data_IF_662997297056
#
_entry.id   IF_662997297056
#
_cell.length_a   1.000
_cell.length_b   1.000
_cell.length_c   1.000
_cell.angle_alpha   90.00
_cell.angle_beta   90.00
_cell.angle_gamma   90.00
#
_symmetry.space_group_name_H-M   'P 1'
#
loop_
_entity.id
_entity.type
_entity.pdbx_description
1 polymer ?
#
# COMPACT_ATOMS: atom_id res chain seq x y z
N UNK A 1 -10.16 -3.76 -68.74
CA UNK A 1 -10.06 -2.68 -68.58
C UNK A 1 -9.78 -1.20 -69.40
N UNK A 2 -10.11 -0.52 -69.61
CA UNK A 2 -10.04 0.64 -70.71
C UNK A 2 -8.62 1.64 -70.76
N UNK A 3 -7.74 1.57 -71.39
CA UNK A 3 -6.58 2.83 -71.09
C UNK A 3 -7.20 3.89 -70.16
N UNK A 4 -8.38 4.28 -70.53
CA UNK A 4 -8.79 5.58 -69.82
C UNK A 4 -8.97 5.15 -68.02
N UNK A 5 -9.57 4.32 -68.05
CA UNK A 5 -9.81 3.89 -66.55
C UNK A 5 -8.29 3.85 -65.64
N UNK A 6 -6.90 3.07 -66.08
CA UNK A 6 -6.18 2.72 -65.71
C UNK A 6 -4.99 4.00 -65.43
N UNK A 7 -5.32 5.12 -66.43
CA UNK A 7 -4.81 6.67 -66.46
C UNK A 7 -5.59 7.19 -65.14
N UNK A 8 -6.72 6.91 -64.87
CA UNK A 8 -7.49 7.43 -63.95
C UNK A 8 -6.83 7.02 -62.78
N UNK A 9 -6.95 5.41 -62.49
CA UNK A 9 -6.43 5.75 -61.15
C UNK A 9 -4.55 5.57 -61.06
N UNK A 10 -4.14 6.15 -62.01
CA UNK A 10 -2.88 6.11 -62.10
C UNK A 10 -2.31 7.69 -60.99
N UNK A 11 -3.35 8.21 -62.15
CA UNK A 11 -3.23 10.02 -61.45
C UNK A 11 -3.77 10.33 -60.05
N UNK A 12 -4.80 9.60 -59.44
CA UNK A 12 -5.79 9.17 -58.49
C UNK A 12 -4.85 8.90 -57.25
N UNK A 13 -3.61 7.72 -57.71
CA UNK A 13 -2.80 7.45 -56.76
C UNK A 13 -1.89 7.87 -56.37
N UNK A 14 -1.13 8.81 -57.62
CA UNK A 14 -0.02 10.23 -57.31
C UNK A 14 -0.89 11.26 -56.88
N UNK A 15 -1.87 11.78 -57.19
CA UNK A 15 -3.03 12.77 -56.04
C UNK A 15 -2.97 12.29 -54.49
N UNK A 16 -2.88 11.32 -54.19
CA UNK A 16 -2.95 10.28 -52.82
C UNK A 16 -2.51 11.30 -52.08
N UNK A 17 -0.98 10.30 -53.13
CA UNK A 17 0.61 10.40 -52.53
C UNK A 17 1.08 11.52 -52.09
N UNK A 18 0.86 12.21 -52.89
CA UNK A 18 1.11 14.10 -53.18
C UNK A 18 0.42 14.45 -51.75
N UNK A 19 -0.83 14.57 -51.52
CA UNK A 19 -1.62 14.86 -50.85
C UNK A 19 -0.86 14.04 -49.26
N UNK A 20 -0.88 13.04 -48.88
CA UNK A 20 0.21 12.32 -47.71
C UNK A 20 1.24 12.70 -47.42
N UNK A 21 2.21 13.02 -48.34
CA UNK A 21 3.41 13.45 -48.11
C UNK A 21 3.23 15.06 -47.72
N UNK A 22 2.54 16.03 -48.38
CA UNK A 22 2.31 17.26 -47.99
C UNK A 22 1.60 17.67 -46.59
N UNK A 23 0.89 16.46 -46.00
CA UNK A 23 0.16 16.40 -44.51
C UNK A 23 1.19 15.60 -43.74
N UNK A 24 2.33 14.99 -44.32
CA UNK A 24 3.28 14.58 -43.43
C UNK A 24 4.69 15.83 -43.18
N UNK A 25 4.96 16.14 -44.40
CA UNK A 25 5.57 17.93 -44.22
C UNK A 25 5.32 18.41 -43.41
N UNK A 26 3.70 18.97 -43.34
CA UNK A 26 3.22 20.01 -42.65
C UNK A 26 3.63 19.11 -41.14
N UNK A 27 3.21 18.12 -40.40
CA UNK A 27 3.59 17.67 -39.39
C UNK A 27 5.09 17.81 -39.12
N UNK A 28 6.10 17.80 -39.80
CA UNK A 28 7.49 17.74 -39.60
C UNK A 28 7.84 19.73 -39.81
N UNK A 29 7.10 20.49 -40.10
CA UNK A 29 7.47 21.75 -40.17
C UNK A 29 6.52 22.36 -39.24
N UNK A 30 5.96 22.11 -37.82
CA UNK A 30 5.38 22.49 -37.00
C UNK A 30 7.09 23.15 -36.54
N UNK A 31 6.71 24.57 -36.80
CA UNK A 31 7.59 25.75 -36.79
C UNK A 31 7.44 25.75 -34.39
N UNK A 32 8.21 25.84 -34.36
CA UNK A 32 8.30 26.26 -32.78
C UNK A 32 8.58 27.73 -32.54
N UNK A 33 6.89 27.63 -32.85
CA UNK A 33 7.07 28.98 -31.83
C UNK A 33 6.65 28.62 -30.13
N UNK A 34 7.34 29.29 -29.59
CA UNK A 34 7.89 29.12 -28.09
C UNK A 34 6.79 29.44 -27.15
N UNK A 35 5.49 28.67 -27.54
CA UNK A 35 5.14 28.82 -26.11
C UNK A 35 5.87 28.05 -25.19
N UNK A 36 6.19 28.97 -24.29
CA UNK A 36 6.86 28.48 -22.99
C UNK A 36 5.74 27.93 -22.33
N UNK A 37 5.56 26.48 -22.35
CA UNK A 37 5.14 25.53 -21.62
C UNK A 37 5.64 25.87 -20.08
N UNK A 38 4.79 27.10 -18.88
CA UNK A 38 5.53 27.09 -17.81
C UNK A 38 5.92 25.68 -17.43
N UNK A 39 7.26 25.39 -17.09
CA UNK A 39 7.78 23.80 -16.47
C UNK A 39 6.91 23.63 -15.39
N UNK A 40 5.87 22.82 -15.92
CA UNK A 40 4.75 22.20 -14.48
C UNK A 40 5.58 21.96 -13.41
N UNK A 41 5.69 22.74 -12.21
CA UNK A 41 6.89 22.08 -11.46
C UNK A 41 6.64 20.23 -10.80
N UNK A 42 7.33 19.84 -11.03
CA UNK A 42 6.94 18.15 -10.66
C UNK A 42 6.49 18.51 -9.31
N UNK A 43 5.87 19.29 -8.60
CA UNK A 43 5.07 19.38 -7.28
C UNK A 43 3.42 19.59 -7.27
N UNK A 44 3.34 20.05 -8.87
CA UNK A 44 1.73 20.32 -9.88
C UNK A 44 1.38 19.02 -10.34
N UNK A 45 2.57 18.35 -10.83
CA UNK A 45 2.18 17.30 -11.71
C UNK A 45 1.34 16.00 -10.49
N UNK A 46 1.56 15.64 -9.48
CA UNK A 46 0.93 14.76 -8.28
C UNK A 46 -0.24 15.28 -8.13
N UNK A 47 -0.93 16.43 -8.33
CA UNK A 47 -2.07 17.20 -7.96
C UNK A 47 -2.78 17.08 -9.41
N UNK A 48 -2.73 16.64 -10.83
CA UNK A 48 -3.18 16.85 -11.54
C UNK A 48 -3.38 15.02 -12.04
N UNK A 49 -2.63 14.18 -12.14
CA UNK A 49 -2.38 13.12 -12.71
C UNK A 49 -3.38 11.56 -12.00
N UNK A 50 -4.42 11.77 -12.34
CA UNK A 50 -5.17 10.34 -11.47
C UNK A 50 -3.96 9.00 -11.56
N UNK A 51 -2.83 8.66 -11.49
CA UNK A 51 -1.83 7.77 -11.68
C UNK A 51 -1.19 7.75 -10.84
N UNK A 52 0.08 7.04 -10.65
CA UNK A 52 1.24 7.01 -9.96
C UNK A 52 2.48 7.72 -10.59
N UNK A 53 2.94 8.53 -9.48
CA UNK A 53 3.90 9.51 -9.70
C UNK A 53 5.02 9.18 -8.74
N UNK A 54 6.11 9.49 -9.39
CA UNK A 54 8.18 8.95 -8.12
C UNK A 54 8.50 8.35 -8.78
N UNK A 55 9.59 7.33 -8.45
CA UNK A 55 10.54 6.39 -8.41
C UNK A 55 10.42 5.59 -7.30
N UNK A 56 10.30 4.17 -7.67
CA UNK A 56 10.59 3.17 -6.88
C UNK A 56 11.93 2.56 -6.64
N UNK A 57 12.68 2.46 -5.87
CA UNK A 57 14.20 1.67 -5.17
C UNK A 57 14.04 0.23 -6.09
N UNK A 58 14.54 0.20 -7.09
CA UNK A 58 15.04 -1.18 -8.14
C UNK A 58 15.50 -2.62 -6.79
N UNK A 59 15.93 -2.37 -5.99
CA UNK A 59 16.44 -2.84 -5.15
C UNK A 59 15.61 -3.29 -3.60
N UNK A 60 14.21 -2.69 -3.59
CA UNK A 60 13.30 -3.43 -2.68
C UNK A 60 12.80 -3.84 -3.12
N UNK A 61 12.13 -4.48 -1.73
CA UNK A 61 11.58 -6.74 -1.44
C UNK A 61 10.15 -5.94 -1.54
N UNK A 62 9.67 -5.34 -1.55
CA UNK A 62 8.14 -4.92 -0.76
C UNK A 62 7.32 -3.49 -1.96
N UNK A 63 6.27 -3.27 -2.20
CA UNK A 63 5.87 -1.77 -2.11
C UNK A 63 4.94 -1.86 -1.78
N UNK A 64 4.88 -1.24 -0.38
CA UNK A 64 3.39 -0.46 0.99
C UNK A 64 2.80 0.26 -0.13
N UNK A 65 1.25 0.28 -0.05
CA UNK A 65 1.01 1.27 -0.07
C UNK A 65 0.09 1.73 1.27
N UNK A 66 0.13 3.36 1.37
CA UNK A 66 -0.58 4.03 2.57
C UNK A 66 -1.57 5.02 2.29
N UNK A 67 -2.32 5.08 3.00
CA UNK A 67 -3.23 6.14 2.55
C UNK A 67 -3.55 7.04 4.01
N UNK A 68 -2.64 7.75 4.41
CA UNK A 68 -2.81 8.75 5.29
C UNK A 68 -4.19 9.67 5.42
N UNK A 69 -4.64 10.12 6.64
CA UNK A 69 -6.20 10.81 6.07
C UNK A 69 -5.89 12.13 5.93
N UNK A 70 -6.58 12.79 5.74
CA UNK A 70 -5.99 14.12 4.83
C UNK A 70 -5.87 15.42 5.52
N UNK A 71 -5.04 16.01 5.24
CA UNK A 71 -4.50 17.08 5.97
C UNK A 71 -5.86 18.32 6.05
N UNK A 72 -6.26 18.51 5.12
CA UNK A 72 -7.36 19.27 4.94
C UNK A 72 -9.30 18.94 5.64
N UNK A 73 -8.93 18.20 6.25
CA UNK A 73 -10.40 17.39 6.92
C UNK A 73 -10.26 17.44 7.94
N UNK A 74 -9.43 17.74 8.43
CA UNK A 74 -8.92 17.40 10.28
C UNK A 74 -8.52 19.00 10.16
N UNK A 75 -9.04 19.77 11.02
CA UNK A 75 -8.16 20.36 12.20
C UNK A 75 -7.17 19.69 12.90
N UNK A 76 -6.63 19.04 12.03
CA UNK A 76 -5.45 18.06 12.48
C UNK A 76 -4.49 18.66 13.74
N UNK A 77 -4.43 18.70 14.89
CA UNK A 77 -3.95 18.95 15.76
C UNK A 77 -2.34 19.36 15.12
N UNK A 78 -1.85 20.70 15.09
CA UNK A 78 -0.22 20.76 14.99
C UNK A 78 0.57 19.58 15.26
N UNK A 79 0.35 18.65 16.07
CA UNK A 79 0.67 17.42 16.86
C UNK A 79 0.64 16.72 15.57
N UNK A 80 -0.78 15.79 15.43
CA UNK A 80 -0.91 14.89 14.41
C UNK A 80 -0.37 15.13 13.37
N UNK A 81 -0.06 16.65 12.35
CA UNK A 81 0.30 16.76 11.19
C UNK A 81 1.76 16.55 11.89
N UNK A 82 2.73 16.70 12.61
CA UNK A 82 3.98 16.48 12.83
C UNK A 82 4.33 14.99 12.89
N UNK A 83 3.16 14.56 13.88
CA UNK A 83 3.62 12.95 13.65
C UNK A 83 3.14 12.43 12.04
N UNK A 84 2.44 12.86 11.14
CA UNK A 84 2.19 12.42 10.55
C UNK A 84 3.73 12.52 9.03
N UNK A 85 4.48 13.96 9.16
CA UNK A 85 5.27 14.22 8.51
C UNK A 85 6.46 13.71 9.26
N UNK A 86 7.02 13.20 10.41
CA UNK A 86 7.38 12.20 10.61
C UNK A 86 7.79 10.98 10.26
N UNK A 87 6.67 10.19 10.45
CA UNK A 87 6.43 8.67 9.83
C UNK A 87 6.52 9.01 8.95
N UNK A 88 5.85 9.91 7.30
CA UNK A 88 6.52 9.96 6.41
C UNK A 88 7.96 9.58 5.92
N UNK A 89 8.90 10.56 7.12
CA UNK A 89 10.22 10.64 6.71
C UNK A 89 10.57 9.78 6.64
N UNK A 90 10.01 8.81 7.68
CA UNK A 90 11.09 6.94 8.53
C UNK A 90 11.09 6.51 6.75
N UNK A 91 9.71 6.86 6.71
CA UNK A 91 9.60 5.15 5.32
C UNK A 91 10.30 5.65 4.02
N UNK A 92 10.68 7.03 3.85
CA UNK A 92 11.89 7.04 3.03
C UNK A 92 13.36 6.04 3.09
N UNK A 93 13.42 6.57 4.71
CA UNK A 93 15.00 5.82 5.27
C UNK A 93 14.50 3.86 5.62
N UNK A 94 13.58 3.33 4.92
CA UNK A 94 13.88 2.00 4.96
C UNK A 94 14.21 1.58 3.63
N UNK A 95 15.59 0.90 3.77
CA UNK A 95 16.49 0.51 2.70
C UNK A 95 15.61 -0.26 1.54
N UNK A 96 15.05 -1.57 2.17
CA UNK A 96 14.47 -2.38 1.34
C UNK A 96 12.64 -2.56 1.06
N UNK A 97 12.50 -1.18 1.22
CA UNK A 97 10.94 -1.08 0.84
C UNK A 97 10.20 0.09 0.25
N UNK A 98 9.56 0.14 -1.10
CA UNK A 98 9.06 1.47 -1.26
C UNK A 98 7.96 1.55 -0.52
N UNK A 99 7.43 2.79 -0.35
CA UNK A 99 6.06 3.75 0.40
C UNK A 99 5.46 4.50 -1.16
N UNK A 100 3.77 3.78 -1.23
CA UNK A 100 3.27 4.53 -2.07
C UNK A 100 2.31 5.35 -1.40
N UNK A 101 2.38 6.98 -1.47
CA UNK A 101 1.23 7.40 -0.71
C UNK A 101 -0.28 7.52 -1.89
N UNK A 102 -1.56 7.18 -1.43
CA UNK A 102 -2.14 6.95 -1.98
C UNK A 102 -3.64 8.15 -1.43
N UNK A 103 -3.69 9.08 -2.28
CA UNK A 103 -4.36 9.99 -1.71
C UNK A 103 -5.41 10.68 -3.00
N UNK A 104 -6.57 11.20 -2.34
CA UNK A 104 -7.08 12.49 -3.55
C UNK A 104 -6.94 13.88 -2.71
N UNK A 105 -6.12 13.83 -1.41
CA UNK A 105 -5.82 15.22 -0.90
C UNK A 105 -4.41 15.89 -1.34
N UNK A 106 -4.54 16.63 -2.57
CA UNK A 106 -3.21 17.14 -2.80
C UNK A 106 -2.24 17.70 -2.14
N UNK A 107 -2.74 18.90 -1.25
CA UNK A 107 -1.41 18.91 -0.09
C UNK A 107 -0.83 17.61 0.38
N UNK A 108 -1.32 16.85 0.98
CA UNK A 108 -1.13 15.52 1.34
C UNK A 108 -0.35 14.78 -0.05
N UNK A 109 -0.14 14.53 -0.84
CA UNK A 109 0.80 14.29 -1.77
C UNK A 109 1.97 15.38 -2.37
N UNK A 110 1.64 16.57 -2.64
CA UNK A 110 2.53 17.27 -2.34
C UNK A 110 3.49 17.28 -1.14
N UNK A 111 2.87 17.13 0.00
CA UNK A 111 3.77 16.75 1.15
C UNK A 111 4.64 15.50 1.24
N UNK A 112 4.56 14.71 0.54
CA UNK A 112 5.12 13.20 0.42
C UNK A 112 5.77 13.11 -0.57
N UNK A 113 5.50 14.04 -1.71
CA UNK A 113 6.31 14.35 -2.98
C UNK A 113 7.74 15.29 -2.48
N UNK A 114 7.67 15.81 -1.38
CA UNK A 114 8.58 16.69 -1.32
C UNK A 114 9.86 15.59 -0.21
N UNK A 115 9.08 14.99 0.80
CA UNK A 115 9.98 13.95 1.40
C UNK A 115 10.47 12.59 -0.03
N UNK A 116 10.24 12.98 -0.92
CA UNK A 116 11.16 11.76 -1.65
C UNK A 116 10.10 10.48 -1.41
N UNK A 117 8.85 10.35 -1.29
CA UNK A 117 7.92 9.31 -1.71
C UNK A 117 7.32 9.39 -3.06
N UNK A 118 6.86 7.98 -3.56
CA UNK A 118 6.05 7.96 -3.98
C UNK A 118 4.45 8.37 -4.10
N UNK A 119 3.49 8.78 -4.76
CA UNK A 119 2.90 8.99 -4.90
C UNK A 119 1.57 8.19 -5.80
N UNK A 120 0.51 8.09 -5.41
CA UNK A 120 -0.76 7.30 -6.30
C UNK A 120 -2.13 8.36 -6.11
N UNK A 121 -2.66 9.63 -6.85
CA UNK A 121 -3.74 10.04 -6.49
C UNK A 121 -5.28 9.01 -7.78
N UNK A 122 -5.54 9.52 -6.60
CA UNK A 122 -6.48 8.60 -6.46
C UNK A 122 -7.97 8.75 -7.72
N UNK A 123 -8.50 8.09 -8.54
CA UNK A 123 -9.20 8.83 -9.47
C UNK A 123 -10.90 9.11 -9.15
N UNK A 124 -11.30 10.28 -9.57
CA UNK A 124 -12.73 10.92 -8.85
C UNK A 124 -13.19 11.55 -7.76
N UNK A 125 -14.24 11.81 -7.56
CA UNK A 125 -14.75 12.55 -6.39
C UNK A 125 -15.47 11.11 -5.14
N UNK A 126 -14.06 10.72 -5.27
CA UNK A 126 -14.12 9.52 -3.65
C UNK A 126 -14.49 11.11 -2.53
N UNK A 127 -15.73 11.40 -2.15
CA UNK A 127 -16.22 12.24 -1.30
C UNK A 127 -15.23 11.62 -0.01
N UNK A 128 -14.53 12.70 0.43
CA UNK A 128 -13.46 12.16 1.09
C UNK A 128 -13.90 12.05 2.20
N UNK A 129 -15.40 12.23 2.94
CA UNK A 129 -16.57 12.19 3.75
C UNK A 129 -16.47 10.36 3.80
N UNK A 130 -16.15 9.47 3.08
CA UNK A 130 -17.06 8.05 2.80
C UNK A 130 -15.54 7.12 2.95
N UNK A 131 -14.18 7.58 3.06
CA UNK A 131 -12.62 6.89 3.19
C UNK A 131 -12.56 6.41 1.51
N UNK A 132 -11.40 5.64 1.95
CA UNK A 132 -10.94 5.10 1.12
C UNK A 132 -11.11 3.64 0.70
N UNK A 133 -11.96 3.21 -0.03
CA UNK A 133 -12.43 1.55 0.17
C UNK A 133 -11.29 0.45 0.40
N UNK A 134 -11.04 -0.21 0.92
CA UNK A 134 -9.43 -0.98 1.69
C UNK A 134 -9.53 -2.35 -0.32
N UNK A 135 -10.53 -2.45 -0.69
CA UNK A 135 -10.51 -3.37 -1.76
C UNK A 135 -10.00 -2.34 -2.90
N UNK A 136 -9.99 -1.73 -3.16
CA UNK A 136 -9.69 0.15 -4.17
C UNK A 136 -8.07 -0.16 -4.35
N UNK A 137 -7.50 0.27 -2.81
CA UNK A 137 -5.89 0.20 -2.37
C UNK A 137 -5.01 -1.07 -2.97
N UNK A 138 -5.52 -2.49 -2.30
CA UNK A 138 -5.10 -3.47 -2.74
C UNK A 138 -5.32 -3.64 -4.03
N UNK A 139 -6.42 -2.98 -4.77
CA UNK A 139 -6.23 -3.99 -6.12
C UNK A 139 -4.62 -2.50 -6.81
N UNK A 140 -5.10 -1.45 -6.48
CA UNK A 140 -3.74 -0.73 -6.76
C UNK A 140 -1.94 -0.93 -6.28
N UNK A 141 -2.08 -1.09 -5.37
CA UNK A 141 -1.04 -2.18 -4.99
C UNK A 141 -0.83 -3.28 -5.94
N UNK A 142 -1.88 -4.18 -6.41
CA UNK A 142 -0.99 -5.28 -7.03
C UNK A 142 -0.83 -5.29 -8.43
N UNK A 143 -2.23 -3.91 -9.05
CA UNK A 143 -1.89 -3.99 -10.22
C UNK A 143 -1.80 -2.64 -11.10
N UNK A 144 -1.46 -1.36 -10.37
CA UNK A 144 -1.58 -0.11 -10.62
C UNK A 144 -0.28 0.20 -10.86
N UNK A 145 0.39 -0.18 -9.45
CA UNK A 145 1.65 0.16 -8.91
C UNK A 145 2.73 -0.78 -9.90
N UNK A 146 3.86 0.35 -10.26
CA UNK A 146 4.67 -0.83 -11.30
C UNK A 146 5.22 -1.91 -10.72
N UNK A 147 5.69 -3.19 -11.37
CA UNK A 147 5.53 -4.44 -10.71
C UNK A 147 7.02 -4.35 -10.66
N UNK A 148 7.88 -4.58 -9.53
CA UNK A 148 9.23 -3.88 -9.72
C UNK A 148 10.12 -4.66 -8.42
N UNK A 149 8.82 -5.15 -7.29
CA UNK A 149 9.57 -5.44 -6.23
C UNK A 149 8.36 -7.10 -6.34
N UNK A 150 8.81 -8.11 -6.11
CA UNK A 150 8.02 -9.39 -5.68
C UNK A 150 7.19 -9.42 -4.61
N UNK A 151 7.11 -8.27 -3.79
CA UNK A 151 5.64 -8.38 -2.74
C UNK A 151 5.00 -6.65 -2.72
N UNK A 152 4.45 -6.91 -2.64
CA UNK A 152 3.39 -5.48 -2.42
C UNK A 152 2.37 -5.85 -0.78
N UNK A 153 2.05 -4.63 -0.20
CA UNK A 153 1.43 -4.76 0.80
C UNK A 153 0.55 -3.06 0.91
N UNK A 154 0.03 -3.44 2.53
CA UNK A 154 -0.63 -1.85 3.03
C UNK A 154 0.02 -1.89 4.16
N UNK A 155 -0.31 -0.32 4.96
CA UNK A 155 0.44 -0.35 5.98
C UNK A 155 -0.67 0.76 6.71
N UNK A 156 -1.16 1.09 8.04
CA UNK A 156 -1.86 2.27 8.44
C UNK A 156 -0.31 3.08 8.33
N UNK A 157 -1.03 4.62 8.21
CA UNK A 157 -0.51 5.80 7.79
C UNK A 157 0.13 6.05 9.21
N UNK A 158 0.29 5.87 10.57
CA UNK A 158 0.99 5.77 11.40
C UNK A 158 1.54 4.73 12.51
N UNK A 159 1.96 4.03 11.08
CA UNK A 159 3.34 2.51 11.62
C UNK A 159 4.36 3.17 11.17
N UNK A 160 5.79 3.12 12.11
CA UNK A 160 6.60 2.73 10.95
C UNK A 160 7.62 1.45 11.19
N UNK A 161 8.61 1.52 10.12
CA UNK A 161 9.14 0.04 10.23
C UNK A 161 10.93 0.61 10.30
N UNK A 162 11.50 -0.49 10.89
CA UNK A 162 13.39 -0.23 10.74
C UNK A 162 13.41 -1.13 9.34
N UNK A 163 14.86 -1.47 9.42
CA UNK A 163 15.75 -2.47 8.90
C UNK A 163 14.79 -3.71 8.99
N UNK A 164 14.34 -4.31 10.04
CA UNK A 164 14.00 -5.76 10.08
C UNK A 164 12.89 -5.96 9.11
N UNK A 165 12.48 -5.07 8.83
CA UNK A 165 11.56 -4.99 7.38
C UNK A 165 11.94 -6.24 6.35
N UNK A 166 12.83 -5.47 5.82
CA UNK A 166 13.69 -5.78 4.74
C UNK A 166 14.30 -7.34 5.33
N UNK A 167 14.96 -7.44 6.08
CA UNK A 167 15.68 -8.42 6.60
C UNK A 167 14.49 -9.59 6.72
N UNK A 168 13.28 -9.46 7.28
CA UNK A 168 12.28 -10.42 7.65
C UNK A 168 11.76 -10.75 6.19
N UNK A 169 11.19 -9.73 5.40
CA UNK A 169 11.07 -10.26 3.77
C UNK A 169 11.89 -11.19 2.99
N UNK A 170 13.03 -10.51 3.03
CA UNK A 170 13.98 -11.28 2.30
C UNK A 170 14.07 -13.23 2.75
N UNK A 171 14.39 -13.25 3.89
CA UNK A 171 14.03 -14.48 4.34
C UNK A 171 13.07 -14.96 4.30
N UNK A 172 11.60 -15.08 4.67
CA UNK A 172 10.60 -14.94 3.91
C UNK A 172 10.42 -15.58 2.61
N UNK A 173 11.07 -14.67 1.51
CA UNK A 173 11.08 -14.96 -0.02
C UNK A 173 11.98 -15.91 0.01
N UNK A 174 13.33 -16.06 0.34
CA UNK A 174 14.50 -17.37 0.48
C UNK A 174 13.67 -18.18 1.05
N UNK A 175 12.61 -18.54 2.14
CA UNK A 175 11.89 -19.52 2.62
C UNK A 175 10.90 -20.08 1.53
N UNK A 176 10.25 -18.77 1.21
CA UNK A 176 8.93 -19.55 -0.16
C UNK A 176 9.49 -20.12 -1.04
N UNK A 177 10.71 -19.92 -1.71
CA UNK A 177 11.01 -20.60 -2.86
C UNK A 177 11.58 -21.75 -2.66
N UNK A 178 12.21 -22.08 -1.07
CA UNK A 178 12.70 -23.29 -1.21
C UNK A 178 11.52 -24.01 -0.88
N UNK A 179 10.56 -23.71 -0.18
CA UNK A 179 9.00 -25.03 0.27
C UNK A 179 8.29 -24.56 -0.92
N UNK A 180 8.04 -23.55 -2.12
CA UNK A 180 7.42 -23.82 -3.21
C UNK A 180 6.16 -22.94 -3.15
N UNK A 181 6.39 -22.23 -1.99
CA UNK A 181 5.06 -21.24 -1.20
C UNK A 181 4.79 -20.05 -2.44
N UNK A 182 3.93 -20.27 -3.26
CA UNK A 182 3.49 -19.82 -4.66
C UNK A 182 3.03 -18.08 -3.97
N UNK A 183 2.20 -18.43 -2.82
CA UNK A 183 1.09 -17.11 -2.34
C UNK A 183 1.83 -17.27 -0.67
N UNK A 184 2.29 -16.47 -0.16
CA UNK A 184 2.61 -15.59 0.79
C UNK A 184 1.88 -14.48 1.20
N UNK A 185 0.81 -14.67 2.23
CA UNK A 185 0.90 -13.56 3.08
C UNK A 185 1.50 -13.10 4.74
N UNK A 186 1.73 -12.38 4.88
CA UNK A 186 2.78 -11.82 5.46
C UNK A 186 1.68 -10.44 6.87
N UNK A 187 1.62 -10.64 8.11
CA UNK A 187 1.21 -9.87 9.13
C UNK A 187 1.98 -9.85 9.85
N UNK A 188 1.53 -9.31 11.19
CA UNK A 188 2.06 -9.53 12.97
C UNK A 188 1.94 -8.12 13.74
N UNK A 189 1.79 -8.06 14.83
CA UNK A 189 1.52 -7.21 15.52
C UNK A 189 2.60 -6.09 15.80
N UNK A 190 1.90 -4.88 15.90
CA UNK A 190 2.63 -3.52 16.20
C UNK A 190 3.04 -3.44 17.68
N UNK A 191 4.15 -2.63 17.56
CA UNK A 191 4.56 -2.28 18.96
C UNK A 191 4.26 -0.47 19.44
N UNK A 192 3.78 -0.33 20.51
CA UNK A 192 2.97 0.35 20.96
C UNK A 192 4.33 1.22 21.82
N UNK A 193 4.55 2.81 21.05
CA UNK A 193 5.89 3.56 22.15
C UNK A 193 5.29 4.75 22.33
N UNK A 194 5.95 5.18 24.04
CA UNK A 194 5.40 6.84 23.84
C UNK A 194 6.70 7.44 23.49
N UNK A 195 6.47 8.12 22.24
CA UNK A 195 7.26 8.95 21.40
C UNK A 195 6.97 10.80 21.23
N UNK A 196 6.44 10.74 22.02
CA UNK A 196 5.69 12.66 21.49
C UNK A 196 6.65 13.45 21.59
N UNK A 197 7.67 13.55 22.29
CA UNK A 197 8.96 14.52 22.80
C UNK A 197 9.84 14.09 21.61
N UNK A 198 10.12 12.64 21.36
CA UNK A 198 10.86 12.69 20.45
C UNK A 198 10.40 13.26 18.98
N UNK A 199 9.06 13.00 18.79
CA UNK A 199 8.37 13.42 17.14
C UNK A 199 8.30 15.20 17.35
N UNK A 200 7.97 15.54 18.47
CA UNK A 200 8.28 17.43 18.14
C UNK A 200 9.73 17.66 18.04
N UNK A 201 10.41 16.79 18.54
CA UNK A 201 11.92 17.98 18.51
C UNK A 201 12.92 17.98 17.79
N UNK A 202 13.63 18.82 17.67
CA UNK A 202 14.61 19.36 16.58
C UNK A 202 15.46 18.37 15.80
N UNK A 203 15.99 17.59 16.40
CA UNK A 203 16.78 16.62 16.10
C UNK A 203 16.31 16.50 14.31
N UNK A 204 17.52 15.11 13.87
CA UNK A 204 17.38 15.15 12.67
C UNK A 204 16.36 13.69 12.58
N UNK A 205 15.47 13.85 11.39
CA UNK A 205 14.96 12.04 11.41
C UNK A 205 15.54 10.99 11.92
N UNK A 206 16.87 10.85 11.45
CA UNK A 206 17.54 9.59 11.49
C UNK A 206 18.08 9.70 13.13
N UNK A 207 18.45 11.24 13.96
CA UNK A 207 18.34 10.92 15.55
C UNK A 207 17.26 10.66 16.13
N UNK A 208 15.95 10.87 15.49
CA UNK A 208 14.61 10.92 15.96
C UNK A 208 14.56 9.34 16.14
N UNK A 209 14.51 9.18 15.03
CA UNK A 209 13.99 7.60 14.34
C UNK A 209 15.03 6.59 15.57
N UNK A 210 16.14 7.03 15.75
CA UNK A 210 17.39 6.35 16.42
C UNK A 210 16.89 5.99 18.05
N UNK A 211 16.54 7.02 18.61
CA UNK A 211 16.10 7.38 19.69
C UNK A 211 14.71 6.80 20.25
N UNK A 212 13.98 6.94 19.13
CA UNK A 212 12.40 6.05 19.21
C UNK A 212 12.81 4.61 19.32
N UNK A 213 13.14 3.92 18.11
CA UNK A 213 14.15 2.43 17.98
C UNK A 213 14.50 2.01 19.20
N UNK A 214 15.67 3.20 19.87
CA UNK A 214 16.39 2.32 21.17
C UNK A 214 15.35 2.22 22.26
N UNK A 215 14.95 2.98 22.45
CA UNK A 215 13.17 2.87 23.33
C UNK A 215 12.42 1.96 23.27
N UNK A 216 11.99 0.87 22.06
CA UNK A 216 11.53 0.00 21.74
C UNK A 216 11.49 -1.22 22.81
N UNK A 217 13.11 -1.68 23.16
CA UNK A 217 12.95 -2.93 23.73
C UNK A 217 12.87 -2.47 25.32
N UNK A 218 12.62 -1.08 25.55
CA UNK A 218 12.39 -1.01 27.39
C UNK A 218 11.16 -0.19 27.58
N UNK A 219 10.33 -0.02 26.50
CA UNK A 219 9.15 0.90 26.62
C UNK A 219 8.51 0.33 25.87
N UNK A 220 8.44 -0.02 24.97
CA UNK A 220 7.50 -0.98 23.77
C UNK A 220 6.87 -1.53 24.14
N UNK A 221 5.27 -1.62 24.33
CA UNK A 221 4.35 -2.58 24.59
C UNK A 221 3.71 -3.33 23.22
N UNK A 222 3.99 -4.72 23.52
CA UNK A 222 3.39 -5.33 22.18
C UNK A 222 1.49 -5.65 22.53
N UNK A 223 1.26 -4.92 21.35
CA UNK A 223 -0.12 -4.66 21.01
C UNK A 223 -0.71 -6.12 20.92
N UNK A 224 -2.08 -6.29 21.29
CA UNK A 224 -2.76 -7.67 21.05
C UNK A 224 -2.56 -8.46 19.56
N UNK A 225 -2.70 -9.81 19.68
CA UNK A 225 -2.83 -10.11 18.08
C UNK A 225 -3.82 -9.82 17.40
N UNK A 226 -4.76 -9.65 17.59
CA UNK A 226 -5.84 -8.92 16.61
C UNK A 226 -5.98 -7.39 16.45
N UNK A 227 -4.66 -6.90 16.43
CA UNK A 227 -4.50 -5.42 15.96
C UNK A 227 -3.47 -6.20 14.74
N UNK A 228 -3.51 -5.58 13.45
CA UNK A 228 -2.63 -6.05 12.84
C UNK A 228 -3.19 -4.88 11.62
N UNK A 229 -1.79 -4.02 11.83
CA UNK A 229 -1.84 -2.59 10.70
C UNK A 229 -1.09 -2.50 9.48
N UNK A 230 -0.33 -4.24 9.13
CA UNK A 230 0.10 -4.03 8.06
C UNK A 230 -0.11 -5.43 7.55
N UNK A 231 -0.03 -5.03 6.22
CA UNK A 231 -0.26 -6.90 5.40
C UNK A 231 0.67 -6.74 4.41
N UNK A 232 1.55 -7.95 4.01
CA UNK A 232 2.52 -8.04 2.75
C UNK A 232 1.98 -8.96 2.18
N UNK A 233 1.90 -9.25 0.83
CA UNK A 233 1.18 -10.42 0.09
C UNK A 233 2.04 -10.55 -1.25
N UNK A 234 2.25 -11.88 -1.21
CA UNK A 234 3.08 -12.22 -3.36
C UNK A 234 1.88 -11.49 -4.10
N UNK A 235 2.73 -10.46 -5.50
CA UNK A 235 1.72 -10.07 -6.46
C UNK A 235 0.47 -11.20 -6.96
N UNK A 236 0.96 -11.88 -6.82
CA UNK A 236 0.34 -13.41 -7.51
C UNK A 236 -0.81 -13.97 -6.37
N UNK A 237 -1.07 -13.50 -5.57
CA UNK A 237 -1.97 -14.22 -4.70
C UNK A 237 -3.60 -14.36 -4.99
N UNK A 238 -3.82 -15.18 -4.60
CA UNK A 238 -4.77 -16.08 -5.36
C UNK A 238 -6.64 -14.91 -4.39
N UNK A 239 -6.16 -14.15 -3.79
CA UNK A 239 -6.84 -13.62 -2.99
C UNK A 239 -7.91 -12.32 -3.81
N UNK A 240 -8.91 -12.54 -4.66
CA UNK A 240 -9.91 -11.85 -5.36
C UNK A 240 -9.75 -10.29 -4.77
N UNK A 241 -9.12 -9.10 -4.68
CA UNK A 241 -9.57 -8.02 -4.21
C UNK A 241 -10.80 -7.43 -4.44
N UNK A 242 -11.05 -7.42 -5.77
CA UNK A 242 -12.40 -6.80 -5.76
C UNK A 242 -13.53 -7.30 -5.53
N UNK A 243 -13.42 -8.84 -4.85
CA UNK A 243 -14.56 -9.54 -3.74
C UNK A 243 -14.86 -8.74 -2.25
N UNK A 244 -13.37 -8.18 -1.93
CA UNK A 244 -13.41 -7.78 -0.48
C UNK A 244 -14.73 -7.12 -0.17
N UNK A 245 -15.10 -6.88 0.70
CA UNK A 245 -16.32 -6.36 1.35
C UNK A 245 -15.76 -4.52 1.44
N UNK A 246 -16.70 -3.90 0.96
CA UNK A 246 -16.45 -2.73 0.89
C UNK A 246 -16.14 -1.88 2.18
N UNK A 247 -15.26 -2.60 3.30
CA UNK A 247 -14.56 -1.87 4.02
C UNK A 247 -13.91 -0.58 3.63
N UNK A 248 -13.54 0.65 4.42
CA UNK A 248 -12.76 1.90 4.17
C UNK A 248 -11.69 1.65 5.51
N UNK A 249 -10.51 2.43 4.84
CA UNK A 249 -9.42 2.82 5.31
C UNK A 249 -9.18 3.72 6.58
N UNK A 250 -9.23 3.31 8.03
CA UNK A 250 -8.81 4.25 9.27
C UNK A 250 -10.48 3.62 9.66
N UNK A 251 -11.05 3.07 9.28
CA UNK A 251 -12.20 2.08 10.10
C UNK A 251 -11.37 0.79 10.56
N UNK A 252 -12.51 0.41 11.99
CA UNK A 252 -11.69 -1.24 12.15
C UNK A 252 -11.97 -2.59 11.51
N UNK A 253 -12.14 -3.77 12.07
CA UNK A 253 -12.38 -4.82 11.49
C UNK A 253 -11.81 -5.08 10.39
N UNK A 254 -11.22 -4.42 9.39
CA UNK A 254 -11.29 -4.91 8.28
C UNK A 254 -9.98 -5.83 8.14
N UNK A 255 -9.40 -5.20 8.82
CA UNK A 255 -7.31 -5.86 9.13
C UNK A 255 -7.89 -7.41 9.52
N UNK A 256 -8.82 -7.54 10.78
CA UNK A 256 -9.03 -8.76 10.88
C UNK A 256 -9.99 -9.94 10.37
N UNK A 257 -10.78 -9.27 9.52
CA UNK A 257 -11.33 -9.43 8.08
C UNK A 257 -10.84 -10.56 7.33
N UNK A 258 -9.73 -9.25 6.61
CA UNK A 258 -8.55 -9.96 5.58
C UNK A 258 -7.31 -10.85 6.38
N UNK A 259 -7.19 -10.67 7.87
CA UNK A 259 -6.28 -11.76 7.88
C UNK A 259 -6.76 -13.21 8.43
N UNK A 260 -8.16 -13.36 8.74
CA UNK A 260 -9.02 -14.46 8.99
C UNK A 260 -9.34 -14.86 7.49
N UNK A 261 -9.32 -13.88 6.07
CA UNK A 261 -9.47 -14.56 5.17
C UNK A 261 -8.18 -15.31 4.39
N UNK A 262 -7.04 -14.89 4.90
CA UNK A 262 -5.76 -15.25 4.31
C UNK A 262 -5.46 -16.44 5.15
N UNK A 263 -5.87 -16.82 6.42
CA UNK A 263 -5.48 -17.80 7.27
C UNK A 263 -6.22 -19.20 7.22
N UNK A 264 -7.70 -18.73 6.84
CA UNK A 264 -8.74 -19.65 6.14
C UNK A 264 -8.39 -20.01 4.75
N UNK A 265 -7.59 -19.19 3.69
CA UNK A 265 -7.50 -19.81 2.53
C UNK A 265 -6.35 -20.82 1.93
N UNK A 266 -6.88 -21.96 1.60
CA UNK A 266 -6.29 -23.06 1.17
C UNK A 266 -4.55 -23.28 0.37
N UNK A 267 -4.47 -22.07 -0.28
CA UNK A 267 -3.66 -21.95 -0.95
C UNK A 267 -2.82 -20.94 -0.59
N UNK A 268 -3.02 -19.93 0.67
CA UNK A 268 -2.48 -18.97 0.65
C UNK A 268 -1.37 -19.62 2.40
N UNK A 269 0.17 -19.23 1.97
CA UNK A 269 0.99 -18.98 3.08
C UNK A 269 0.66 -18.42 4.31
N UNK A 270 -0.18 -18.03 5.30
CA UNK A 270 0.17 -16.74 6.10
C UNK A 270 1.26 -17.14 7.60
N UNK A 271 1.60 -16.36 7.65
CA UNK A 271 3.19 -16.17 8.37
C UNK A 271 3.02 -14.83 9.65
N UNK A 272 2.73 -14.83 10.95
CA UNK A 272 2.57 -14.09 11.63
C UNK A 272 4.58 -13.64 11.73
N UNK A 273 4.87 -12.65 11.77
CA UNK A 273 6.29 -11.69 11.33
C UNK A 273 6.23 -11.04 13.07
N UNK A 274 5.23 -11.14 14.01
CA UNK A 274 5.78 -10.60 14.99
C UNK A 274 6.77 -10.64 15.65
N UNK A 275 7.87 -11.91 15.68
CA UNK A 275 9.16 -11.87 16.58
C UNK A 275 10.14 -11.14 15.50
N UNK A 276 10.36 -11.15 14.46
CA UNK A 276 11.27 -10.53 13.69
C UNK A 276 10.97 -9.30 13.06
N UNK A 277 9.80 -8.93 12.81
CA UNK A 277 9.57 -7.50 11.96
C UNK A 277 9.13 -6.36 13.27
N UNK A 278 9.85 -5.50 13.31
CA UNK A 278 9.07 -4.23 14.29
C UNK A 278 8.11 -3.13 13.20
N UNK A 279 6.74 -3.28 13.57
CA UNK A 279 6.25 -2.14 13.19
C UNK A 279 5.53 -1.70 14.49
N UNK A 280 6.23 -0.53 14.32
CA UNK A 280 6.32 0.64 15.49
C UNK A 280 4.97 1.91 15.53
N UNK A 281 3.95 1.72 16.23
CA UNK A 281 3.31 2.62 16.35
C UNK A 281 3.45 3.74 17.64
N UNK A 282 3.39 4.99 17.16
CA UNK A 282 3.87 6.27 18.30
C UNK A 282 2.23 6.66 19.05
N UNK A 283 2.04 6.14 20.74
CA UNK A 283 0.80 6.47 20.91
C UNK A 283 0.07 8.03 20.75
N UNK A 284 -0.97 7.81 20.99
CA UNK A 284 -1.70 9.19 20.53
C UNK A 284 -2.07 9.75 21.96
N UNK A 285 -1.32 9.76 22.60
CA UNK A 285 -1.45 10.27 24.04
C UNK A 285 -3.17 9.74 24.34
N UNK A 286 -3.51 10.30 25.16
CA UNK A 286 -4.78 9.85 26.15
C UNK A 286 -6.22 9.03 25.10
N UNK A 287 -5.67 9.03 23.48
CA UNK A 287 -7.00 8.51 22.79
C UNK A 287 -6.53 7.47 22.78
N UNK A 288 -6.17 6.21 22.97
CA UNK A 288 -5.77 5.08 22.51
C UNK A 288 -6.94 4.51 21.99
N UNK A 289 -8.18 4.47 21.76
CA UNK A 289 -9.09 3.83 21.05
C UNK A 289 -10.22 4.75 20.62
N UNK A 290 -9.46 6.08 19.82
CA UNK A 290 -10.31 6.88 18.74
C UNK A 290 -10.47 6.20 17.23
N UNK A 291 -10.04 5.19 17.11
CA UNK A 291 -10.45 4.22 15.72
C UNK A 291 -12.42 3.45 16.10
N UNK A 292 -12.41 3.40 17.32
CA UNK A 292 -13.10 2.96 17.53
C UNK A 292 -14.68 3.62 17.63
N UNK A 293 -14.41 4.76 17.67
CA UNK A 293 -16.11 5.44 17.58
C UNK A 293 -15.99 6.69 16.19
N UNK A 294 -15.03 6.22 15.38
CA UNK A 294 -15.07 7.24 14.55
C UNK A 294 -16.20 6.80 13.41
N UNK A 295 -16.73 7.74 12.51
CA UNK A 295 -17.63 7.52 11.67
C UNK A 295 -17.26 6.17 10.49
N UNK A 296 -15.47 6.21 9.97
CA UNK A 296 -15.75 5.12 9.11
C UNK A 296 -15.65 3.68 9.88
N UNK A 297 -15.80 3.39 11.47
CA UNK A 297 -15.56 2.34 11.92
C UNK A 297 -17.10 2.03 12.00
N UNK A 298 -18.15 2.49 12.16
CA UNK A 298 -19.50 2.50 12.04
C UNK A 298 -19.97 2.07 10.62
N UNK A 299 -19.27 2.81 9.62
CA UNK A 299 -19.24 2.21 8.06
C UNK A 299 -18.82 0.58 8.23
N UNK A 300 -17.39 0.30 8.47
CA UNK A 300 -17.04 -1.18 8.40
C UNK A 300 -17.95 -1.64 9.71
N UNK A 301 -18.73 -1.68 10.55
CA UNK A 301 -19.42 -2.16 11.37
C UNK A 301 -20.82 -2.44 10.40
N UNK A 302 -21.30 -1.70 9.81
CA UNK A 302 -22.40 -1.88 9.44
C UNK A 302 -22.15 -3.03 7.73
N UNK A 303 -20.88 -2.85 7.10
CA UNK A 303 -20.56 -3.58 6.06
C UNK A 303 -20.30 -5.23 6.75
N UNK A 304 -19.79 -5.54 7.89
CA UNK A 304 -19.95 -6.82 8.94
C UNK A 304 -21.00 -7.43 8.80
N UNK A 305 -22.35 -6.46 8.79
CA UNK A 305 -23.48 -7.06 9.25
C UNK A 305 -23.76 -8.14 8.05
N UNK A 306 -23.71 -7.93 6.82
CA UNK A 306 -23.63 -8.59 5.62
C UNK A 306 -22.48 -9.57 4.92
N UNK A 307 -21.42 -9.58 6.08
CA UNK A 307 -20.02 -10.31 5.68
C UNK A 307 -19.27 -10.46 6.97
N UNK A 308 -20.20 -11.87 7.97
CA UNK A 308 -19.34 -12.24 8.82
C UNK A 308 -17.92 -12.68 8.93
N UNK A 309 -17.39 -12.75 10.08
CA UNK A 309 -15.78 -13.32 9.79
C UNK A 309 -15.34 -14.13 11.14
N UNK A 310 -14.44 -14.47 11.17
CA UNK A 310 -14.23 -15.27 12.63
C UNK A 310 -13.25 -14.51 13.65
N UNK A 311 -12.89 -13.17 13.12
CA UNK A 311 -12.33 -12.45 14.27
C UNK A 311 -10.17 -12.99 14.06
N UNK A 312 -9.69 -12.93 12.82
CA UNK A 312 -8.42 -13.23 12.65
C UNK A 312 -7.74 -12.90 13.32
N UNK A 313 -6.66 -13.48 14.43
CA UNK A 313 -5.23 -13.32 14.81
C UNK A 313 -4.32 -13.96 14.34
N UNK A 314 -3.15 -12.84 14.70
CA UNK A 314 -1.92 -13.32 14.20
C UNK A 314 -1.49 -14.84 14.40
N UNK A 315 -1.61 -14.82 15.81
CA UNK A 315 -1.52 -16.38 16.17
C UNK A 315 -2.40 -17.35 15.41
N UNK A 316 -3.23 -17.20 15.03
CA UNK A 316 -4.12 -18.16 14.11
C UNK A 316 -2.88 -18.39 12.29
N UNK A 317 -1.87 -17.68 12.48
CA UNK A 317 -1.22 -17.87 11.18
C UNK A 317 -0.21 -19.61 11.30
N UNK A 318 -0.47 -20.29 10.57
CA UNK A 318 -0.16 -21.80 10.23
C UNK A 318 1.34 -21.33 10.55
N UNK A 319 2.02 -20.30 10.05
CA UNK A 319 3.34 -20.08 10.07
C UNK A 319 3.58 -19.01 11.27
N UNK A 320 4.73 -18.69 11.59
CA UNK A 320 5.56 -17.96 12.38
C UNK A 320 7.17 -17.53 11.81
N UNK A 321 7.34 -16.36 11.75
CA UNK A 321 9.11 -16.07 11.29
C UNK A 321 9.59 -16.18 12.97
N UNK A 322 10.54 -16.59 12.98
CA UNK A 322 11.80 -16.70 14.44
C UNK A 322 12.49 -15.93 14.28
N UNK A 323 13.31 -15.28 15.44
CA UNK A 323 14.92 -15.10 15.35
C UNK A 323 15.32 -16.64 15.36
N UNK A 324 16.59 -17.16 15.01
CA UNK A 324 17.42 -18.35 14.45
C UNK A 324 18.71 -17.52 15.00
N UNK A 325 19.76 -18.59 16.21
CA UNK A 325 21.18 -18.50 15.72
C UNK A 325 21.94 -18.07 14.56
N UNK A 326 22.20 -16.52 15.57
CA UNK A 326 23.26 -15.59 14.22
C UNK A 326 22.48 -15.00 13.14
N UNK A 327 20.96 -14.64 14.26
CA UNK A 327 19.93 -13.21 13.69
C UNK A 327 19.80 -13.47 12.53
N UNK A 328 19.76 -14.54 11.61
CA UNK A 328 18.84 -14.92 10.34
C UNK A 328 17.55 -15.28 10.98
N UNK A 329 16.39 -15.11 10.17
CA UNK A 329 15.30 -14.88 10.43
C UNK A 329 14.94 -16.88 9.83
N UNK A 330 14.61 -17.48 10.61
CA UNK A 330 13.61 -18.65 10.13
C UNK A 330 12.68 -19.01 10.28
N UNK A 331 12.00 -19.66 9.38
CA UNK A 331 10.19 -20.40 9.44
C UNK A 331 9.68 -21.12 10.52
N UNK A 332 8.78 -20.82 11.36
CA UNK A 332 8.31 -22.17 11.92
C UNK A 332 6.92 -22.64 11.93
N UNK A 333 6.54 -23.67 12.33
CA UNK A 333 4.96 -24.19 12.51
C UNK A 333 4.69 -23.07 13.49
N UNK A 334 3.10 -22.25 13.43
CA UNK A 334 2.68 -21.61 14.26
C UNK A 334 1.68 -22.14 15.31
N UNK A 335 1.37 -22.00 16.13
CA UNK A 335 0.03 -22.60 17.12
C UNK A 335 -0.81 -23.00 16.39
N UNK A 336 -1.51 -24.37 16.66
CA UNK A 336 -2.46 -25.39 16.34
C UNK A 336 -3.35 -24.81 16.94
N UNK A 337 -4.20 -23.91 15.87
CA UNK A 337 -5.53 -23.68 16.12
C UNK A 337 -6.20 -24.29 14.84
N UNK A 338 -7.17 -24.64 14.89
CA UNK A 338 -8.48 -25.40 14.29
C UNK A 338 -8.17 -24.35 13.25
N UNK A 339 -7.94 -24.29 11.66
CA UNK A 339 -8.07 -23.19 11.01
C UNK A 339 -9.47 -22.82 11.02
N UNK A 340 -9.87 -21.52 10.61
CA UNK A 340 -10.93 -21.00 10.76
C UNK A 340 -11.25 -21.40 9.34
N UNK A 341 -12.74 -21.70 9.61
CA UNK A 341 -13.16 -22.65 8.27
C UNK A 341 -13.83 -20.98 7.57
N UNK A 342 -13.67 -21.29 5.92
CA UNK A 342 -14.22 -20.56 5.26
C UNK A 342 -15.46 -20.04 5.28
N UNK A 343 -16.16 -20.71 6.33
CA UNK A 343 -17.97 -20.83 6.06
C UNK A 343 -18.02 -19.33 6.39
N UNK A 344 -17.52 -18.59 7.32
CA UNK A 344 -18.16 -16.50 7.89
C UNK A 344 -17.56 -15.94 6.28
N UNK A 345 -16.93 -16.15 5.37
CA UNK A 345 -16.64 -15.48 4.25
C UNK A 345 -17.20 -16.13 2.71
N UNK A 346 -18.41 -16.53 2.66
CA UNK A 346 -19.24 -16.83 1.87
C UNK A 346 -19.40 -16.01 1.09
N UNK A 347 -20.32 -15.10 1.30
CA UNK A 347 -20.21 -14.49 0.26
C UNK A 347 -18.65 -13.67 -0.66
N UNK A 348 -17.80 -13.34 -0.11
CA UNK A 348 -16.48 -13.35 -1.01
C UNK A 348 -16.11 -14.42 -1.56
N UNK A 349 -16.41 -15.91 -1.52
CA UNK A 349 -15.75 -17.21 -2.10
C UNK A 349 -17.17 -17.29 -3.07
N UNK A 350 -18.11 -17.17 -3.02
CA UNK A 350 -19.83 -16.84 -4.44
C UNK A 350 -18.72 -15.80 -5.12
N UNK A 351 -18.59 -15.06 -4.85
CA UNK A 351 -17.76 -13.63 -5.51
C UNK A 351 -16.79 -14.23 -6.39
N UNK A 352 -15.57 -14.14 -5.44
CA UNK A 352 -14.21 -15.07 -5.72
C UNK A 352 -14.34 -16.40 -6.87
N UNK A 353 -15.28 -17.28 -7.05
CA UNK A 353 -15.59 -18.44 -8.09
C UNK A 353 -16.47 -17.84 -9.09
N UNK A 354 -16.84 -16.49 -9.62
CA UNK A 354 -17.24 -16.29 -10.59
C UNK A 354 -16.19 -15.45 -11.56
N UNK A 355 -14.96 -15.67 -10.93
CA UNK A 355 -13.77 -14.70 -11.66
C UNK A 355 -12.42 -15.44 -11.91
#
# INVERSE_FOLDING_TARGET
MTRRRLVFLLVFTLLVTALFNIQLLQIASGDHHGDAAAAVSSEDTVCVENRFAGRLKPSAVVTMVVAPKSLRRMGLSERDANRLRFVMQTWVTVPGANFVVVSNDCPLLKLAAQYGLSTFRLAGNTTAALGIPVRRLLTIAQNAIPAVTPLVGFCNSDIMFDASLERTLRALIGHAAKQQWDNLFVTGRRINVDGELVVTSERSVEERLATLLGDVPAKGQLFQDDAQDYFVLTRSTPLVFACLPRFVVGGIVFDNWLTGLANSHPLVNSVDATATLSAVHINHGTHRHESQQSFLSNINRGVLLDNPYSRGRTTDCPWRAAPSAGGSVAVVPGAIHPPDRMEPFTNYVACAAKR
#
